data_IF_132860639316
#
_entry.id   IF_132860639316
#
_cell.length_a   1.000
_cell.length_b   1.000
_cell.length_c   1.000
_cell.angle_alpha   90.00
_cell.angle_beta   90.00
_cell.angle_gamma   90.00
#
_symmetry.space_group_name_H-M   'P 1'
#
loop_
_entity.id
_entity.type
_entity.pdbx_description
1 polymer ?
#
# COMPACT_ATOMS: atom_id res chain seq x y z
N UNK A 1 1.12 44.28 21.50
CA UNK A 1 1.11 43.03 20.53
C UNK A 1 0.09 41.74 20.81
N UNK A 2 -0.54 41.40 19.71
CA UNK A 2 -1.60 40.27 20.58
C UNK A 2 -1.05 39.11 21.16
N UNK A 3 -0.81 38.56 22.32
CA UNK A 3 -0.24 37.41 22.41
C UNK A 3 -1.21 36.46 22.78
N UNK A 4 -0.99 34.99 21.60
CA UNK A 4 -1.88 34.24 21.79
C UNK A 4 -1.94 33.34 20.12
N UNK A 5 -1.12 33.92 18.85
CA UNK A 5 -1.31 33.05 17.85
C UNK A 5 0.58 32.46 18.13
N UNK A 6 0.23 31.29 18.28
CA UNK A 6 1.31 29.92 17.86
C UNK A 6 2.15 30.60 16.65
N UNK A 7 3.27 30.92 16.29
CA UNK A 7 3.48 30.90 15.29
C UNK A 7 3.42 29.75 14.32
N UNK A 8 3.44 29.85 13.20
CA UNK A 8 3.61 28.99 12.16
C UNK A 8 4.47 28.02 12.17
N UNK A 9 5.72 28.69 11.93
CA UNK A 9 6.70 27.47 13.07
C UNK A 9 6.90 27.13 13.96
N UNK A 10 6.47 27.32 14.80
CA UNK A 10 6.26 26.70 16.06
C UNK A 10 5.23 25.29 16.34
N UNK A 11 4.11 25.47 15.49
CA UNK A 11 3.41 24.73 15.15
C UNK A 11 4.10 23.45 13.67
N UNK A 12 5.06 24.02 12.86
CA UNK A 12 5.89 22.77 12.37
C UNK A 12 6.69 22.14 13.21
N UNK A 13 7.41 22.90 14.21
CA UNK A 13 8.16 22.07 14.72
C UNK A 13 7.31 20.48 15.75
N UNK A 14 6.47 21.61 16.65
CA UNK A 14 5.58 20.66 17.44
C UNK A 14 5.57 19.32 16.55
N UNK A 15 4.52 19.65 15.32
CA UNK A 15 4.07 18.19 14.69
C UNK A 15 5.43 17.43 13.98
N UNK A 16 6.54 18.22 13.86
CA UNK A 16 7.98 17.47 13.58
C UNK A 16 8.13 16.76 14.52
N UNK A 17 8.33 17.04 15.81
CA UNK A 17 8.62 16.61 17.16
C UNK A 17 7.30 15.33 17.76
N UNK A 18 6.35 15.37 17.51
CA UNK A 18 4.74 14.16 17.79
C UNK A 18 5.33 13.35 16.61
N UNK A 19 5.33 13.23 15.84
CA UNK A 19 5.90 12.65 14.42
C UNK A 19 7.20 11.46 14.33
N UNK A 20 8.40 12.58 15.35
CA UNK A 20 9.71 11.25 15.38
C UNK A 20 9.28 10.90 16.59
N UNK A 21 8.30 11.68 17.47
CA UNK A 21 8.04 10.89 18.60
C UNK A 21 7.00 9.31 18.34
N UNK A 22 6.56 9.36 17.59
CA UNK A 22 5.85 8.04 17.06
C UNK A 22 6.53 6.90 16.34
N UNK A 23 7.72 7.55 15.52
CA UNK A 23 8.44 6.93 15.00
C UNK A 23 9.66 5.86 16.03
N UNK A 24 9.46 6.85 16.91
CA UNK A 24 10.71 6.38 17.92
C UNK A 24 10.31 5.25 19.06
N UNK A 25 8.44 5.19 19.14
CA UNK A 25 7.68 4.60 19.74
C UNK A 25 7.58 3.04 19.50
N UNK A 26 7.43 3.49 17.87
CA UNK A 26 7.71 1.84 17.16
C UNK A 26 8.58 1.26 17.16
N UNK A 27 9.72 1.84 17.51
CA UNK A 27 11.00 1.15 17.24
C UNK A 27 11.47 0.48 18.31
N UNK A 28 10.79 1.29 19.81
CA UNK A 28 11.36 0.73 21.27
C UNK A 28 10.60 -0.70 21.84
N UNK A 29 9.78 -0.95 21.09
CA UNK A 29 8.74 -1.78 21.81
C UNK A 29 8.75 -3.07 20.89
N UNK A 30 9.70 -4.01 20.10
CA UNK A 30 10.05 -4.82 20.02
C UNK A 30 9.42 -6.07 19.74
N UNK A 31 7.98 -5.77 19.91
CA UNK A 31 6.80 -6.92 19.47
C UNK A 31 6.04 -6.21 18.54
N UNK A 32 5.42 -6.58 16.82
CA UNK A 32 4.64 -6.24 15.85
C UNK A 32 3.61 -5.81 16.41
N UNK A 33 3.11 -4.46 16.24
CA UNK A 33 2.33 -4.09 16.62
C UNK A 33 0.75 -4.62 16.07
N UNK A 34 -0.24 -4.89 16.81
CA UNK A 34 -1.22 -6.35 15.89
C UNK A 34 -1.90 -5.15 14.58
N UNK A 35 -1.62 -5.68 13.59
CA UNK A 35 -1.76 -5.02 12.50
C UNK A 35 -3.18 -4.38 12.26
N UNK A 36 -3.63 -3.21 12.50
CA UNK A 36 -4.73 -3.00 12.44
C UNK A 36 -5.09 -3.21 10.64
N UNK A 37 -6.50 -3.39 10.61
CA UNK A 37 -7.00 -3.37 9.09
C UNK A 37 -6.55 -2.88 8.24
N UNK A 38 -5.93 -1.64 8.53
CA UNK A 38 -5.34 -0.69 7.56
C UNK A 38 -3.92 -1.26 6.67
N UNK A 39 -3.18 -1.49 8.15
CA UNK A 39 -2.16 -1.73 7.96
C UNK A 39 -1.95 -3.21 7.01
N UNK A 40 -3.19 -4.05 7.00
CA UNK A 40 -3.39 -5.09 6.25
C UNK A 40 -3.81 -5.05 4.94
N UNK A 41 -4.78 -3.77 4.42
CA UNK A 41 -4.51 -3.76 3.67
C UNK A 41 -3.60 -2.80 2.62
N UNK A 42 -2.63 -2.12 3.52
CA UNK A 42 -1.22 -1.98 2.91
C UNK A 42 -0.62 -2.62 2.24
N UNK A 43 -0.39 -3.79 3.40
CA UNK A 43 0.54 -5.42 3.10
C UNK A 43 0.26 -5.74 2.02
N UNK A 44 -1.00 -6.17 1.75
CA UNK A 44 -1.64 -6.83 0.60
C UNK A 44 -1.83 -5.66 -1.19
N UNK A 45 -1.69 -4.30 -0.52
CA UNK A 45 -1.73 -3.14 -2.22
C UNK A 45 -0.08 -3.54 -2.20
N UNK A 46 1.06 -3.60 -1.23
CA UNK A 46 2.00 -3.48 -1.66
C UNK A 46 2.91 -4.79 -2.27
N UNK A 47 2.18 -5.89 -1.73
CA UNK A 47 2.32 -7.32 -2.18
C UNK A 47 1.84 -7.65 -3.82
N UNK A 48 0.62 -7.17 -3.96
CA UNK A 48 0.07 -7.30 -5.40
C UNK A 48 0.70 -6.06 -6.25
N UNK A 49 1.50 -4.82 -5.68
CA UNK A 49 2.21 -4.22 -6.50
C UNK A 49 3.63 -4.71 -7.34
N UNK A 50 4.39 -5.23 -6.22
CA UNK A 50 5.81 -6.15 -6.02
C UNK A 50 5.24 -7.55 -7.46
N UNK A 51 4.24 -8.00 -7.20
CA UNK A 51 4.09 -9.36 -8.29
C UNK A 51 3.88 -8.39 -9.58
N UNK A 52 2.99 -7.26 -9.64
CA UNK A 52 2.82 -6.66 -11.24
C UNK A 52 4.28 -6.41 -11.41
N UNK A 53 4.99 -5.59 -10.69
CA UNK A 53 6.02 -5.58 -11.37
C UNK A 53 7.30 -6.60 -11.80
N UNK A 54 7.16 -7.48 -11.21
CA UNK A 54 7.48 -9.61 -11.48
C UNK A 54 6.91 -9.52 -12.90
N UNK A 55 5.59 -9.52 -12.74
CA UNK A 55 4.76 -10.25 -14.13
C UNK A 55 5.13 -8.85 -15.05
N UNK A 56 5.19 -7.63 -15.36
CA UNK A 56 5.82 -6.42 -16.04
C UNK A 56 7.67 -7.14 -16.73
N UNK A 57 8.50 -7.51 -15.94
CA UNK A 57 9.20 -7.60 -16.17
C UNK A 57 9.51 -9.07 -16.60
N UNK A 58 9.05 -9.75 -16.58
CA UNK A 58 8.46 -11.15 -17.39
C UNK A 58 7.90 -11.31 -18.29
N UNK A 59 6.79 -10.69 -18.41
CA UNK A 59 6.42 -10.69 -19.93
C UNK A 59 5.80 -9.24 -20.88
N UNK A 60 6.38 -8.54 -20.54
CA UNK A 60 6.79 -7.17 -21.11
C UNK A 60 5.88 -6.30 -21.29
N UNK A 61 4.27 -6.46 -20.48
CA UNK A 61 3.22 -6.33 -20.06
C UNK A 61 3.30 -4.97 -19.85
N UNK A 62 2.92 -3.76 -20.10
CA UNK A 62 2.64 -2.49 -19.15
C UNK A 62 1.73 -2.67 -17.93
N UNK A 63 2.05 -2.35 -16.80
CA UNK A 63 1.58 -2.40 -15.77
C UNK A 63 -0.07 -1.52 -15.67
N UNK A 64 -0.12 -0.81 -16.01
CA UNK A 64 -1.69 -0.46 -16.43
C UNK A 64 -2.89 -1.69 -17.10
N UNK A 65 -1.94 -2.32 -18.02
CA UNK A 65 -2.39 -3.53 -18.73
C UNK A 65 -2.52 -4.54 -17.99
N UNK A 66 -1.78 -5.20 -16.78
CA UNK A 66 -1.64 -5.81 -15.66
C UNK A 66 -3.01 -5.24 -15.10
N UNK A 67 -3.20 -4.40 -14.36
CA UNK A 67 -3.88 -4.08 -13.37
C UNK A 67 -5.30 -3.75 -13.97
N UNK A 68 -5.54 -3.58 -15.07
CA UNK A 68 -6.46 -3.47 -16.03
C UNK A 68 -7.29 -5.41 -15.90
N UNK A 69 -5.91 -5.77 -16.01
CA UNK A 69 -6.83 -7.36 -17.24
C UNK A 69 -6.86 -8.06 -15.30
N UNK A 70 -6.44 -8.09 -14.44
CA UNK A 70 -7.05 -8.34 -13.16
C UNK A 70 -8.20 -7.95 -12.53
N UNK A 71 -8.20 -6.57 -12.86
CA UNK A 71 -9.63 -6.02 -12.46
C UNK A 71 -10.87 -6.55 -13.45
N UNK A 72 -10.60 -7.13 -14.56
CA UNK A 72 -11.62 -7.76 -15.68
C UNK A 72 -12.03 -8.84 -15.05
N UNK A 73 -10.84 -9.39 -14.38
CA UNK A 73 -11.07 -10.90 -14.10
C UNK A 73 -11.83 -11.26 -12.49
N UNK A 74 -11.15 -10.08 -11.47
CA UNK A 74 -11.21 -10.50 -10.45
C UNK A 74 -12.60 -9.51 -10.23
N UNK A 75 -13.12 -8.37 -11.13
CA UNK A 75 -14.24 -7.49 -10.74
C UNK A 75 -13.95 -5.87 -9.99
N UNK A 76 -14.39 -5.42 -9.71
CA UNK A 76 -14.02 -4.36 -8.40
C UNK A 76 -13.69 -3.04 -8.37
N UNK A 77 -13.68 -2.53 -7.55
CA UNK A 77 -12.96 -0.52 -7.92
C UNK A 77 -11.49 -0.87 -7.94
N UNK A 78 -10.61 -0.19 -8.75
CA UNK A 78 -9.55 0.13 -8.46
C UNK A 78 -8.63 -0.15 -7.07
N UNK A 79 -7.47 -0.47 -7.30
CA UNK A 79 -6.77 -1.48 -6.36
C UNK A 79 -6.70 -0.12 -5.24
N UNK A 80 -7.17 1.14 -5.22
CA UNK A 80 -6.68 1.96 -3.74
C UNK A 80 -8.15 2.24 -2.91
N UNK A 81 -8.94 1.60 -3.42
CA UNK A 81 -10.83 1.59 -3.26
C UNK A 81 -11.22 -0.29 -2.76
N UNK A 82 -9.79 -1.28 -3.15
CA UNK A 82 -10.49 -2.40 -3.04
C UNK A 82 -10.36 -2.84 -1.61
N UNK A 83 -11.33 -4.47 -1.46
CA UNK A 83 -11.40 -4.88 -0.63
C UNK A 83 -10.44 -5.47 -0.14
N UNK A 84 -9.85 -6.56 1.37
CA UNK A 84 -9.16 -6.93 1.14
C UNK A 84 -9.35 -8.32 0.35
N UNK A 85 -10.43 -8.72 0.65
CA UNK A 85 -10.96 -10.09 -0.68
C UNK A 85 -10.46 -9.77 -2.11
N UNK A 86 -10.47 -8.79 -2.31
CA UNK A 86 -10.71 -8.24 -3.36
C UNK A 86 -9.10 -8.36 -3.99
N UNK A 87 -8.23 -7.70 -3.01
CA UNK A 87 -6.51 -7.80 -2.97
C UNK A 87 -6.20 -9.05 -3.01
N UNK A 88 -6.47 -10.19 -2.53
CA UNK A 88 -5.96 -11.85 -2.09
C UNK A 88 -6.92 -12.38 -3.91
N UNK A 89 -7.57 -11.93 -4.16
CA UNK A 89 -8.12 -12.52 -5.63
C UNK A 89 -7.42 -12.25 -6.49
N UNK A 90 -6.80 -10.52 -6.20
CA UNK A 90 -5.78 -10.02 -7.84
C UNK A 90 -4.39 -10.93 -7.63
N UNK A 91 -4.01 -11.10 -6.15
CA UNK A 91 -2.85 -11.99 -5.89
C UNK A 91 -3.08 -13.52 -6.37
N UNK A 92 -3.96 -14.07 -6.07
CA UNK A 92 -3.66 -15.46 -6.59
C UNK A 92 -4.17 -15.46 -8.25
N UNK A 93 -5.11 -14.72 -8.84
CA UNK A 93 -5.40 -14.24 -10.15
C UNK A 93 -3.53 -13.84 -11.32
N UNK A 94 -2.82 -13.18 -10.72
CA UNK A 94 -1.88 -12.57 -11.19
C UNK A 94 -1.10 -13.62 -11.24
N UNK A 95 -0.68 -14.52 -10.56
CA UNK A 95 0.03 -16.21 -10.29
C UNK A 95 -0.21 -16.53 -11.72
N UNK A 96 -1.57 -16.78 -11.68
CA UNK A 96 -2.78 -17.41 -12.92
C UNK A 96 -1.94 -16.76 -14.28
N UNK A 97 -2.36 -15.58 -14.59
CA UNK A 97 -1.80 -14.73 -15.73
C UNK A 97 -0.73 -14.72 -16.15
N UNK A 98 0.45 -14.76 -15.18
CA UNK A 98 1.75 -15.22 -15.45
C UNK A 98 2.49 -16.14 -15.98
N UNK A 99 1.45 -17.06 -15.66
CA UNK A 99 1.58 -18.77 -16.26
C UNK A 99 0.82 -18.75 -17.37
N UNK A 100 -0.24 -18.18 -17.53
CA UNK A 100 -0.78 -18.09 -19.48
C UNK A 100 0.23 -17.46 -20.14
N UNK A 101 0.72 -16.36 -19.84
CA UNK A 101 1.72 -15.47 -20.70
C UNK A 101 3.34 -16.17 -20.87
N UNK A 102 3.52 -16.92 -19.95
CA UNK A 102 4.98 -17.43 -20.81
C UNK A 102 4.74 -19.07 -20.90
N UNK A 103 3.39 -19.55 -21.32
CA UNK A 103 3.29 -20.65 -21.58
C UNK A 103 3.34 -20.33 -23.37
#
# INVERSE_FOLDING_TARGET
GIPGLLDAASMRDLLRRRQDAQLQKRTDSGLPAPKTTHNQLRELRSELNTLVSVAHHRTGRPHGWIHNELRRRCGGPPIAAATREQLQQRIDAIRVLQRELTA
#
